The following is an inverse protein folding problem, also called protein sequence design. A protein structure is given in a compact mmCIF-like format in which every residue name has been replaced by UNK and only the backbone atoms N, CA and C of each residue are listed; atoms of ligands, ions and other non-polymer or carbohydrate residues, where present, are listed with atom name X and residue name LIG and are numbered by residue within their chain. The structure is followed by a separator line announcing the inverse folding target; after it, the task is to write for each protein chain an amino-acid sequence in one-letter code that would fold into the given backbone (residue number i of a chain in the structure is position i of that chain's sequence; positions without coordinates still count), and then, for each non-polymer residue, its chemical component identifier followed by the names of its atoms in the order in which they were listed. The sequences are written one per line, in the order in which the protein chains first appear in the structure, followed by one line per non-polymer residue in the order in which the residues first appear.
data_IF_820664038569
#
_entry.id   IF_820664038569
#
_cell.length_a   1.000
_cell.length_b   1.000
_cell.length_c   1.000
_cell.angle_alpha   90.00
_cell.angle_beta   90.00
_cell.angle_gamma   90.00
#
_symmetry.space_group_name_H-M   'P 1'
#
loop_
_entity.id
_entity.type
_entity.pdbx_description
1 polymer ?
#
# COMPACT_ATOMS: atom_id res chain seq x y z
N UNK A 1 6.43 17.42 -17.89
CA UNK A 1 4.90 17.02 -17.24
C UNK A 1 5.51 17.05 -15.81
N UNK A 2 4.93 17.54 -14.88
CA UNK A 2 5.19 17.48 -12.97
C UNK A 2 3.99 15.57 -13.54
N UNK A 3 5.10 14.91 -12.86
CA UNK A 3 4.41 13.72 -12.46
C UNK A 3 3.23 13.95 -10.88
N UNK A 4 1.97 13.58 -11.31
CA UNK A 4 1.07 13.54 -10.19
C UNK A 4 0.93 12.08 -9.43
N UNK A 5 1.87 11.57 -9.25
CA UNK A 5 1.88 10.03 -8.79
C UNK A 5 2.78 9.99 -7.77
N UNK A 6 1.91 8.77 -7.20
CA UNK A 6 2.93 8.35 -5.90
C UNK A 6 4.10 7.74 -5.15
N UNK A 7 5.02 8.40 -6.29
CA UNK A 7 6.33 7.55 -6.40
C UNK A 7 7.28 9.25 -5.56
N UNK A 8 7.97 8.94 -4.62
CA UNK A 8 8.59 9.59 -4.15
C UNK A 8 10.08 9.76 -5.04
N UNK A 9 10.25 10.37 -6.13
CA UNK A 9 11.63 10.93 -5.91
C UNK A 9 12.13 12.36 -5.66
N UNK A 10 11.10 13.09 -5.37
CA UNK A 10 11.30 14.42 -5.04
C UNK A 10 10.26 14.84 -3.65
N UNK A 11 11.48 14.82 -2.26
CA UNK A 11 10.97 15.14 -0.95
C UNK A 11 10.06 16.50 -0.69
N UNK A 12 9.36 16.76 -2.12
CA UNK A 12 8.13 17.55 -2.22
C UNK A 12 6.99 17.10 -2.57
N UNK A 13 6.26 17.13 -1.74
CA UNK A 13 4.75 16.38 -1.63
C UNK A 13 4.21 16.67 -2.98
N UNK A 14 4.20 15.78 -4.10
CA UNK A 14 3.00 15.79 -4.95
C UNK A 14 2.27 16.56 -5.04
N UNK A 15 2.01 17.54 -5.84
CA UNK A 15 0.91 18.31 -5.69
C UNK A 15 -0.75 17.51 -6.13
N UNK A 16 -1.98 17.48 -5.53
CA UNK A 16 -3.28 17.16 -5.64
C UNK A 16 -3.42 17.23 -7.04
N UNK A 17 -3.76 15.90 -7.21
CA UNK A 17 -4.11 15.40 -8.78
C UNK A 17 -5.48 16.39 -9.33
N UNK A 18 -4.97 17.05 -10.66
CA UNK A 18 -5.96 17.42 -11.03
C UNK A 18 -7.76 16.70 -11.06
N UNK A 19 -8.28 17.21 -10.89
CA UNK A 19 -9.92 16.86 -11.00
C UNK A 19 -10.00 15.77 -12.37
N UNK A 20 -9.79 14.88 -11.76
CA UNK A 20 -10.59 13.62 -12.94
C UNK A 20 -9.16 12.98 -12.92
N UNK A 21 -8.24 12.94 -12.53
CA UNK A 21 -6.91 12.04 -12.56
C UNK A 21 -6.99 11.24 -11.24
N UNK A 22 -7.96 11.05 -10.35
CA UNK A 22 -8.01 10.16 -9.09
C UNK A 22 -9.78 10.20 -8.80
N UNK A 23 -9.81 9.34 -7.19
CA UNK A 23 -10.92 10.04 -6.24
C UNK A 23 -10.21 10.71 -5.33
N UNK A 24 -10.84 12.54 -5.04
CA UNK A 24 -10.46 13.26 -4.20
C UNK A 24 -8.83 13.33 -4.42
N UNK A 25 -8.13 13.05 -3.59
CA UNK A 25 -6.71 13.03 -3.02
C UNK A 25 -6.10 12.26 -3.68
N UNK A 26 -6.35 11.05 -4.09
CA UNK A 26 -5.84 9.82 -4.71
C UNK A 26 -5.18 9.94 -6.38
N UNK A 27 -4.12 9.29 -6.49
CA UNK A 27 -3.82 9.60 -7.38
C UNK A 27 -3.33 7.99 -8.00
N UNK A 28 -4.53 8.05 -9.44
CA UNK A 28 -5.34 6.81 -10.13
C UNK A 28 -5.12 6.29 -11.18
N UNK A 29 -3.96 7.64 -12.02
CA UNK A 29 -3.37 7.06 -12.89
C UNK A 29 -4.18 6.94 -14.77
N UNK A 30 -5.63 7.97 -14.12
CA UNK A 30 -6.74 8.31 -15.17
C UNK A 30 -7.58 6.68 -15.25
N UNK A 31 -7.37 6.16 -14.37
CA UNK A 31 -8.67 5.21 -14.29
C UNK A 31 -8.45 4.65 -12.33
N UNK A 32 -9.85 4.74 -12.05
CA UNK A 32 -10.53 4.18 -11.08
C UNK A 32 -9.59 2.84 -9.96
N UNK A 33 -9.02 3.31 -9.24
CA UNK A 33 -8.43 2.05 -8.51
C UNK A 33 -9.42 1.09 -8.29
N UNK A 34 -9.51 0.04 -8.59
CA UNK A 34 -10.32 -1.13 -7.99
C UNK A 34 -10.13 -2.09 -6.63
N UNK A 35 -8.92 -2.20 -6.93
CA UNK A 35 -8.28 -2.75 -5.69
C UNK A 35 -7.32 -2.40 -5.18
N UNK A 36 -6.99 -3.28 -3.62
CA UNK A 36 -5.42 -2.77 -3.35
C UNK A 36 -4.58 -4.41 -2.82
N UNK A 37 -3.46 -4.27 -2.89
CA UNK A 37 -2.90 -5.62 -2.41
C UNK A 37 -2.11 -5.28 -1.56
N UNK A 38 -2.45 -5.92 -0.34
CA UNK A 38 -1.62 -6.20 1.13
C UNK A 38 -0.39 -6.88 1.29
N UNK A 39 0.56 -6.50 1.83
CA UNK A 39 1.68 -8.04 1.68
C UNK A 39 2.15 -7.31 3.03
N UNK A 40 2.17 -8.47 3.18
CA UNK A 40 3.00 -8.40 5.12
C UNK A 40 4.26 -9.34 5.30
N UNK A 41 5.21 -9.18 5.79
CA UNK A 41 6.70 -10.07 5.77
C UNK A 41 7.40 -9.50 7.36
N UNK A 42 8.09 -10.57 7.58
CA UNK A 42 8.90 -10.02 8.89
C UNK A 42 10.24 -9.64 8.47
N UNK A 43 10.68 -9.68 6.96
CA UNK A 43 11.47 -8.99 6.60
C UNK A 43 11.10 -7.69 5.61
N UNK A 44 11.87 -6.42 5.65
CA UNK A 44 11.86 -5.68 5.17
C UNK A 44 11.64 -5.67 3.86
N UNK A 45 12.77 -6.46 2.79
CA UNK A 45 12.86 -6.76 1.41
C UNK A 45 11.94 -8.18 1.38
N UNK A 46 10.68 -7.94 2.23
CA UNK A 46 9.82 -9.12 2.02
C UNK A 46 10.35 -10.68 0.90
N UNK A 47 11.43 -10.69 1.43
CA UNK A 47 11.74 -11.96 0.70
C UNK A 47 11.80 -13.28 1.16
N UNK A 48 10.82 -13.35 2.87
CA UNK A 48 9.88 -14.32 3.16
C UNK A 48 8.80 -14.98 2.06
N UNK A 49 8.81 -16.20 2.16
CA UNK A 49 7.77 -16.55 0.95
C UNK A 49 6.88 -17.42 1.09
N UNK A 50 6.76 -17.61 2.65
CA UNK A 50 6.08 -18.41 3.46
C UNK A 50 5.43 -18.14 4.72
N UNK A 51 3.99 -18.75 5.14
CA UNK A 51 3.03 -18.15 6.04
C UNK A 51 3.90 -18.51 7.32
N UNK A 52 3.78 -18.20 8.64
CA UNK A 52 2.99 -17.27 9.00
C UNK A 52 4.09 -15.80 8.77
N UNK A 53 5.50 -15.92 8.19
CA UNK A 53 6.34 -14.63 8.23
C UNK A 53 6.23 -14.03 7.06
N UNK A 54 5.54 -14.81 6.20
CA UNK A 54 4.84 -13.56 4.87
C UNK A 54 3.45 -14.08 4.32
N UNK A 55 2.26 -13.29 3.64
CA UNK A 55 1.22 -12.97 3.19
C UNK A 55 1.12 -11.84 2.60
N UNK A 56 -0.14 -12.23 1.81
CA UNK A 56 -0.60 -10.96 1.01
C UNK A 56 -2.54 -11.23 0.75
N UNK A 57 -2.88 -10.17 0.31
CA UNK A 57 -4.27 -10.44 0.89
C UNK A 57 -4.86 -9.12 -0.43
N UNK A 58 -5.80 -9.21 -1.02
CA UNK A 58 -6.58 -8.64 -1.80
C UNK A 58 -7.60 -7.75 -1.39
N UNK A 59 -7.98 -6.55 -1.21
CA UNK A 59 -8.83 -5.66 -0.72
C UNK A 59 -9.52 -4.85 -2.11
N UNK A 60 -11.20 -5.08 -2.20
CA UNK A 60 -11.30 -4.10 -2.95
C UNK A 60 -11.78 -2.72 -2.75
N UNK A 61 -11.74 -2.34 -3.27
CA UNK A 61 -12.09 -0.79 -3.65
C UNK A 61 -13.61 -0.30 -3.36
N UNK A 62 -14.29 -1.18 -3.73
CA UNK A 62 -15.93 -0.98 -3.90
C UNK A 62 -16.44 0.71 -3.57
N UNK A 63 -15.53 1.75 -3.31
CA UNK A 63 -16.02 3.15 -3.70
C UNK A 63 -16.19 3.22 -2.06
N UNK A 64 -15.59 2.50 -1.25
CA UNK A 64 -15.49 3.25 0.26
C UNK A 64 -14.72 3.71 0.52
N UNK A 65 -14.79 4.94 1.22
CA UNK A 65 -14.17 6.03 2.21
C UNK A 65 -13.05 5.44 2.80
N UNK A 66 -13.58 4.23 3.39
CA UNK A 66 -12.23 3.78 4.65
C UNK A 66 -11.62 2.09 4.22
N UNK A 67 -10.18 2.58 3.88
CA UNK A 67 -9.44 0.83 3.53
C UNK A 67 -8.85 0.57 5.14
N UNK A 68 -9.33 -0.26 5.48
CA UNK A 68 -9.17 -0.80 6.42
C UNK A 68 -9.08 -2.31 6.27
N UNK A 69 -7.67 -3.50 7.03
CA UNK A 69 -7.75 -4.42 6.95
C UNK A 69 -7.08 -4.86 7.82
N UNK A 70 -7.82 -5.90 8.57
CA UNK A 70 -6.91 -6.72 9.41
C UNK A 70 -6.20 -7.91 8.92
N UNK A 71 -4.68 -8.08 9.38
CA UNK A 71 -4.27 -9.44 9.00
C UNK A 71 -4.55 -10.42 10.37
N UNK A 72 -4.64 -11.44 9.43
CA UNK A 72 -4.46 -12.80 11.14
C UNK A 72 -4.10 -13.49 10.69
N UNK A 73 -3.47 -14.38 11.93
CA UNK A 73 -2.79 -15.36 11.94
C UNK A 73 -1.33 -14.94 11.72
N UNK A 74 -0.39 -13.85 12.49
CA UNK A 74 0.17 -13.45 12.59
C UNK A 74 1.18 -14.25 13.82
N UNK A 75 2.32 -14.19 13.77
CA UNK A 75 3.11 -14.99 15.20
C UNK A 75 2.88 -13.27 16.42
N UNK A 76 3.00 -14.31 17.37
CA UNK A 76 2.33 -12.84 18.53
C UNK A 76 3.51 -12.59 18.70
N UNK A 77 4.44 -11.22 19.32
CA UNK A 77 5.22 -10.52 19.72
C UNK A 77 6.20 -10.18 18.28
N UNK A 78 5.86 -11.03 16.91
CA UNK A 78 6.78 -10.51 15.82
C UNK A 78 6.76 -9.12 15.35
N UNK A 79 7.50 -8.81 14.89
CA UNK A 79 7.49 -7.56 13.95
C UNK A 79 7.50 -7.82 12.41
N UNK A 80 6.40 -6.89 12.19
CA UNK A 80 6.25 -7.25 10.21
C UNK A 80 6.66 -5.88 9.83
N UNK A 81 7.00 -5.83 8.54
CA UNK A 81 7.04 -5.05 7.40
C UNK A 81 5.32 -5.14 6.71
N UNK A 82 4.87 -3.96 6.41
CA UNK A 82 3.24 -4.07 5.63
C UNK A 82 3.59 -3.07 4.51
N UNK A 83 3.18 -3.49 3.08
CA UNK A 83 3.62 -2.70 2.45
C UNK A 83 2.23 -2.33 1.46
N UNK A 84 1.62 -1.49 1.24
CA UNK A 84 0.36 -1.26 -0.08
C UNK A 84 0.02 -0.84 -1.24
N UNK A 85 -0.17 -2.12 -2.26
CA UNK A 85 -0.27 -1.02 -3.72
C UNK A 85 -1.63 -1.43 -4.02
N UNK A 86 -1.53 -0.17 -4.94
CA UNK A 86 -3.27 0.05 -5.58
C UNK A 86 -3.04 -0.04 -7.04
N UNK A 87 -4.02 -1.31 -7.31
CA UNK A 87 -4.58 -2.13 -8.78
C UNK A 87 -5.92 -0.99 -9.25
N UNK A 88 -5.79 -1.14 -10.93
CA UNK A 88 -6.90 -0.67 -11.75
C UNK A 88 -6.65 -1.03 -13.04
N UNK A 89 -7.10 -0.79 -13.98
CA UNK A 89 -7.12 -1.44 -15.20
C UNK A 89 -6.16 -1.27 -16.26
N UNK A 90 -5.03 0.01 -15.37
CA UNK A 90 -4.02 0.07 -16.12
C UNK A 90 -2.66 -0.78 -15.55
N UNK A 91 -2.77 -1.81 -14.46
CA UNK A 91 -1.96 -2.45 -13.69
C UNK A 91 -2.33 -2.10 -12.37
N UNK A 92 -1.10 -2.65 -11.97
CA UNK A 92 -0.36 -2.79 -10.47
C UNK A 92 0.59 -1.31 -10.09
N UNK A 93 0.85 -0.77 -8.80
CA UNK A 93 1.18 0.28 -8.93
C UNK A 93 2.32 -0.30 -8.14
N UNK A 94 3.40 0.57 -7.54
CA UNK A 94 4.50 0.52 -7.15
C UNK A 94 3.65 0.36 -5.36
N UNK A 95 4.50 -0.68 -4.62
CA UNK A 95 3.89 -0.49 -2.97
C UNK A 95 4.66 0.65 -2.67
N UNK A 96 4.05 1.10 -1.41
CA UNK A 96 3.71 1.62 -0.48
C UNK A 96 4.00 1.39 0.72
N UNK A 97 4.61 1.94 1.82
CA UNK A 97 4.53 1.87 3.36
C UNK A 97 4.29 2.67 3.93
N UNK A 98 3.99 2.76 5.34
CA UNK A 98 3.80 3.52 6.36
C UNK A 98 4.41 4.05 6.58
N UNK A 99 5.51 4.64 5.91
CA UNK A 99 6.30 5.99 5.42
C UNK A 99 6.15 7.02 4.98
N UNK A 100 5.17 6.45 3.63
CA UNK A 100 4.09 7.67 3.16
C UNK A 100 4.67 8.40 1.76
N UNK A 101 6.39 7.34 1.63
CA UNK A 101 6.79 8.16 0.64
C UNK A 101 7.85 6.67 0.06
N UNK A 102 7.74 6.16 -0.98
CA UNK A 102 8.07 4.76 -1.49
C UNK A 102 9.75 4.88 -0.85
N UNK A 103 9.84 3.44 -0.12
CA UNK A 103 11.28 2.95 0.61
C UNK A 103 11.30 4.11 1.67
N UNK A 104 10.90 3.89 2.98
CA UNK A 104 11.23 2.43 3.55
C UNK A 104 10.00 2.16 4.94
N UNK A 105 9.82 0.30 4.71
CA UNK A 105 8.70 0.14 5.72
C UNK A 105 8.71 0.56 6.34
N UNK A 106 7.61 1.39 7.58
CA UNK A 106 7.82 1.29 9.12
C UNK A 106 7.02 0.18 9.69
N UNK A 107 8.03 -0.40 10.53
CA UNK A 107 7.96 -1.65 11.10
C UNK A 107 6.73 -1.58 11.83
N UNK A 108 5.85 -2.38 11.53
CA UNK A 108 4.11 -2.65 12.93
C UNK A 108 4.31 -3.93 13.61
N UNK A 109 4.25 -3.68 15.03
CA UNK A 109 4.24 -4.60 15.82
C UNK A 109 2.98 -5.65 15.91
N UNK A 110 2.58 -6.76 15.78
CA UNK A 110 1.22 -7.69 15.82
C UNK A 110 0.86 -7.27 17.09
N UNK A 111 -0.37 -7.20 17.37
CA UNK A 111 -0.95 -7.04 18.35
C UNK A 111 -1.58 -8.55 18.54
N UNK A 112 -1.52 -8.97 19.82
CA UNK A 112 -3.02 -9.86 19.65
C UNK A 112 -4.20 -9.42 19.58
N UNK A 113 -5.25 -9.72 19.19
CA UNK A 113 -6.56 -9.83 19.28
C UNK A 113 -7.12 -9.90 20.80
#
# INVERSE_FOLDING_TARGET
GIPCGGGCLVSTAPARCPLLMGRGQEADGGSAIARYVVQWSTTSDFASASAPDYGEATVASAGASTFSYTVQGLRSGATYFVRVAASNEKGLSDFADKGGEAADGSALTAVTA
#
